data_IF_862401164989
#
_entry.id   IF_862401164989
#
_cell.length_a   1.000
_cell.length_b   1.000
_cell.length_c   1.000
_cell.angle_alpha   90.00
_cell.angle_beta   90.00
_cell.angle_gamma   90.00
#
_symmetry.space_group_name_H-M   'P 1'
#
loop_
_entity.id
_entity.type
_entity.pdbx_description
1 polymer ?
#
# COMPACT_ATOMS: atom_id res chain seq x y z
N UNK A 1 -16.37 22.91 -5.84
CA UNK A 1 -15.10 23.44 -6.30
C UNK A 1 -14.34 24.39 -5.34
N UNK A 2 -13.08 24.42 -5.05
CA UNK A 2 -12.91 24.83 -3.88
C UNK A 2 -11.77 25.73 -5.21
N UNK A 3 -11.62 27.10 -4.87
CA UNK A 3 -10.74 28.06 -6.01
C UNK A 3 -9.30 28.28 -5.03
N UNK A 4 -8.36 27.18 -4.64
CA UNK A 4 -7.18 27.60 -4.36
C UNK A 4 -5.82 26.77 -5.49
N UNK A 5 -4.47 27.52 -5.15
CA UNK A 5 -3.35 26.41 -5.38
C UNK A 5 -2.77 26.21 -4.08
N UNK A 6 -2.91 24.54 -4.16
CA UNK A 6 -2.42 24.08 -2.79
C UNK A 6 -1.16 22.78 -3.23
N UNK A 7 -0.27 23.09 -2.18
CA UNK A 7 0.71 22.80 -2.12
C UNK A 7 0.63 21.33 -1.01
N UNK A 8 0.77 20.05 -1.33
CA UNK A 8 1.15 19.37 -0.53
C UNK A 8 2.01 19.27 1.05
N UNK A 9 2.21 18.58 1.56
CA UNK A 9 3.13 18.71 2.92
C UNK A 9 4.51 18.43 2.82
N UNK A 10 5.55 19.19 2.46
CA UNK A 10 6.97 18.68 2.41
C UNK A 10 7.33 17.79 2.77
N UNK A 11 7.87 16.30 2.78
CA UNK A 11 8.05 14.96 2.98
C UNK A 11 9.62 15.75 3.29
N UNK A 12 9.04 14.36 4.46
CA UNK A 12 10.37 14.31 5.18
C UNK A 12 10.58 12.70 5.49
N UNK A 13 11.78 12.39 5.67
CA UNK A 13 12.09 10.69 5.63
C UNK A 13 11.54 9.96 7.43
N UNK A 14 10.69 9.65 7.17
CA UNK A 14 10.23 8.81 8.50
C UNK A 14 11.65 8.32 9.40
N UNK A 15 11.67 8.97 11.04
CA UNK A 15 12.31 8.29 11.28
C UNK A 15 12.34 6.66 12.18
N UNK A 16 13.61 6.32 11.88
CA UNK A 16 14.18 4.89 11.92
C UNK A 16 13.78 4.76 13.40
N UNK A 17 12.80 3.56 14.29
CA UNK A 17 12.69 3.09 15.68
C UNK A 17 13.49 2.25 15.47
N UNK A 18 14.37 2.20 16.97
CA UNK A 18 15.82 1.90 17.52
C UNK A 18 15.24 0.46 17.50
N UNK A 19 14.52 0.27 18.30
CA UNK A 19 13.65 -0.80 19.71
C UNK A 19 15.21 -1.29 20.29
N UNK A 20 15.42 -0.04 21.05
CA UNK A 20 16.51 -0.46 22.49
C UNK A 20 15.59 -1.47 23.61
N UNK A 21 16.61 -2.01 24.26
CA UNK A 21 15.91 -2.71 24.88
C UNK A 21 15.11 -2.23 26.41
N UNK A 22 14.05 -2.49 26.21
CA UNK A 22 12.76 -1.86 27.49
C UNK A 22 12.47 -0.83 26.60
N UNK A 23 12.22 -0.27 25.60
CA UNK A 23 11.64 0.67 25.12
C UNK A 23 10.21 0.48 25.24
N UNK A 24 9.42 1.69 24.45
CA UNK A 24 8.37 1.72 24.46
C UNK A 24 7.41 0.92 23.17
N UNK A 25 8.36 1.01 22.12
CA UNK A 25 8.22 0.41 21.03
C UNK A 25 8.48 -1.12 21.33
N UNK A 26 9.37 -1.41 21.46
CA UNK A 26 10.10 -2.87 21.76
C UNK A 26 8.94 -3.33 22.40
N UNK A 27 8.60 -2.78 23.48
CA UNK A 27 7.15 -3.26 24.45
C UNK A 27 6.48 -3.83 23.65
N UNK A 28 5.82 -2.76 22.59
CA UNK A 28 4.18 -2.87 21.80
C UNK A 28 4.52 -3.92 20.93
N UNK A 29 5.74 -3.66 19.63
CA UNK A 29 6.14 -4.81 19.09
C UNK A 29 6.06 -6.25 19.68
N UNK A 30 6.49 -6.41 20.40
CA UNK A 30 6.61 -7.56 21.42
C UNK A 30 5.38 -8.32 21.54
N UNK A 31 4.71 -7.01 21.85
CA UNK A 31 3.12 -7.76 22.38
C UNK A 31 2.29 -8.28 21.34
N UNK A 32 2.55 -7.44 20.21
CA UNK A 32 1.57 -7.36 18.75
C UNK A 32 2.07 -8.77 18.09
N UNK A 33 3.77 -9.01 18.35
CA UNK A 33 3.92 -10.33 17.44
C UNK A 33 3.30 -11.54 18.79
N UNK A 34 3.52 -11.33 19.60
CA UNK A 34 2.49 -12.67 20.11
C UNK A 34 1.34 -12.33 19.97
N UNK A 35 0.58 -11.46 20.20
CA UNK A 35 -0.93 -11.80 19.77
C UNK A 35 -1.00 -12.19 18.46
N UNK A 36 -0.18 -11.85 17.25
CA UNK A 36 0.02 -12.13 15.93
C UNK A 36 -0.02 -13.61 15.69
N UNK A 37 1.02 -14.10 16.45
CA UNK A 37 1.69 -15.17 16.74
C UNK A 37 0.54 -16.18 17.46
N UNK A 38 -0.47 -16.21 17.81
CA UNK A 38 -1.52 -17.12 18.22
C UNK A 38 -2.50 -16.42 17.04
N UNK A 39 -2.89 -15.88 16.04
CA UNK A 39 -3.72 -16.02 14.80
C UNK A 39 -3.41 -16.59 13.93
N UNK A 40 -4.61 -17.61 13.20
CA UNK A 40 -4.80 -18.11 12.15
C UNK A 40 -5.75 -17.09 11.07
N UNK A 41 -4.98 -16.33 10.30
CA UNK A 41 -5.73 -15.19 9.28
C UNK A 41 -6.55 -15.72 8.13
N UNK A 42 -7.67 -15.56 8.19
CA UNK A 42 -8.27 -15.92 6.90
C UNK A 42 -8.28 -14.49 6.31
N UNK A 43 -7.33 -14.83 4.94
CA UNK A 43 -7.50 -13.89 3.74
C UNK A 43 -8.37 -14.07 2.58
N UNK A 44 -9.46 -13.26 2.36
CA UNK A 44 -9.75 -13.19 1.13
C UNK A 44 -9.04 -12.64 0.35
N UNK A 45 -9.63 -12.73 -1.06
CA UNK A 45 -9.72 -11.97 -2.32
C UNK A 45 -10.46 -11.01 -1.79
N UNK A 46 -10.30 -9.79 -2.02
CA UNK A 46 -10.77 -8.53 -2.35
C UNK A 46 -10.87 -8.19 -3.30
N UNK A 47 -12.23 -7.47 -4.12
CA UNK A 47 -12.62 -7.22 -5.91
C UNK A 47 -13.88 -5.83 -4.97
N UNK A 48 -13.91 -4.59 -5.69
CA UNK A 48 -14.60 -3.57 -5.20
C UNK A 48 -14.74 -3.33 -3.99
N UNK A 49 -13.68 -3.77 -2.84
CA UNK A 49 -14.17 -3.81 -1.78
C UNK A 49 -14.61 -5.18 -0.96
N UNK A 50 -15.14 -5.63 -1.74
CA UNK A 50 -16.03 -7.27 -1.37
C UNK A 50 -15.09 -8.25 -1.14
N UNK A 51 -15.23 -9.09 0.35
CA UNK A 51 -14.27 -10.11 0.82
C UNK A 51 -14.97 -11.30 0.01
N UNK A 52 -14.25 -12.47 -0.98
CA UNK A 52 -14.37 -13.20 -1.43
C UNK A 52 -13.69 -14.71 -0.74
N UNK A 53 -14.55 -15.56 -0.58
CA UNK A 53 -13.60 -16.51 0.09
C UNK A 53 -13.90 -17.90 -0.83
N UNK A 54 -13.08 -18.19 -1.65
CA UNK A 54 -13.56 -19.24 -2.82
C UNK A 54 -12.85 -20.84 -2.16
N UNK A 55 -12.28 -21.11 -1.09
CA UNK A 55 -12.42 -22.40 -0.75
C UNK A 55 -10.96 -22.49 -1.05
N UNK A 56 -10.69 -22.79 -2.21
CA UNK A 56 -9.46 -22.73 -2.60
C UNK A 56 -8.14 -21.78 -2.17
N UNK A 57 -7.28 -22.68 -1.20
CA UNK A 57 -6.96 -22.27 -0.27
C UNK A 57 -5.37 -22.50 -0.29
N UNK A 58 -4.44 -21.50 0.20
CA UNK A 58 -2.87 -22.00 0.81
C UNK A 58 -3.02 -21.81 1.54
N UNK A 59 -1.84 -21.70 2.28
CA UNK A 59 -1.48 -21.21 3.99
C UNK A 59 -0.01 -20.50 3.81
N UNK A 60 -0.03 -19.23 4.70
CA UNK A 60 1.33 -18.43 5.18
C UNK A 60 1.60 -18.76 5.82
N UNK A 61 3.13 -18.98 6.16
CA UNK A 61 3.35 -19.85 7.51
C UNK A 61 4.70 -18.40 7.99
N UNK A 62 5.13 -19.05 9.27
CA UNK A 62 6.30 -18.03 9.54
C UNK A 62 7.53 -19.00 8.51
N UNK A 63 8.39 -18.19 8.11
CA UNK A 63 9.24 -19.13 7.68
C UNK A 63 10.62 -19.89 8.58
N UNK A 64 10.89 -18.84 9.49
CA UNK A 64 12.09 -19.06 10.31
C UNK A 64 10.87 -20.35 11.40
N UNK A 65 9.80 -20.47 11.46
CA UNK A 65 9.12 -21.57 11.93
C UNK A 65 7.99 -22.30 11.08
N UNK A 66 8.07 -23.02 10.42
CA UNK A 66 8.06 -23.41 9.04
C UNK A 66 6.38 -23.97 9.28
N UNK A 67 6.42 -25.09 10.55
CA UNK A 67 5.25 -25.57 10.72
C UNK A 67 4.04 -24.48 11.34
N UNK A 68 4.21 -23.69 11.48
CA UNK A 68 3.32 -22.72 12.57
C UNK A 68 2.61 -21.39 10.77
N UNK A 69 1.45 -21.73 11.12
CA UNK A 69 0.84 -21.06 10.47
C UNK A 69 0.02 -19.65 10.83
N UNK A 70 0.44 -18.78 10.05
CA UNK A 70 -0.27 -17.54 10.44
C UNK A 70 -1.31 -17.58 9.43
N UNK A 71 -2.15 -17.50 8.90
CA UNK A 71 -3.23 -17.64 7.42
C UNK A 71 -3.28 -18.40 6.30
N UNK A 72 -4.75 -18.37 6.15
CA UNK A 72 -5.42 -19.42 4.95
C UNK A 72 -5.51 -18.55 4.22
N UNK A 73 -5.19 -18.15 2.84
CA UNK A 73 -5.55 -17.35 1.80
C UNK A 73 -6.13 -17.61 1.31
N UNK A 74 -7.16 -17.54 0.48
CA UNK A 74 -7.81 -17.50 -0.93
C UNK A 74 -7.42 -17.34 -1.97
N UNK A 75 -7.10 -18.06 -3.30
CA UNK A 75 -6.64 -17.60 -4.63
C UNK A 75 -7.94 -17.60 -5.45
N UNK A 76 -7.25 -16.45 -6.21
CA UNK A 76 -8.27 -16.35 -7.51
C UNK A 76 -8.54 -17.31 -8.54
N UNK A 77 -9.20 -17.88 -9.45
CA UNK A 77 -9.31 -17.96 -10.58
C UNK A 77 -9.74 -17.30 -11.57
N UNK A 78 -9.60 -17.60 -12.89
CA UNK A 78 -9.91 -16.60 -13.93
C UNK A 78 -10.85 -15.80 -13.95
N UNK A 79 -11.88 -16.24 -13.60
CA UNK A 79 -13.45 -15.62 -13.18
C UNK A 79 -13.22 -14.55 -12.41
N UNK A 80 -12.38 -14.66 -11.44
CA UNK A 80 -12.08 -13.79 -10.06
C UNK A 80 -11.25 -12.59 -11.16
N UNK A 81 -10.01 -12.81 -11.57
CA UNK A 81 -9.43 -12.18 -11.99
C UNK A 81 -10.24 -10.96 -13.48
N UNK A 82 -11.09 -12.06 -14.10
CA UNK A 82 -12.06 -11.19 -15.15
C UNK A 82 -13.24 -9.92 -14.21
N UNK A 83 -13.74 -10.59 -13.15
CA UNK A 83 -14.55 -9.65 -12.32
C UNK A 83 -13.42 -8.41 -11.51
N UNK A 84 -12.43 -8.89 -10.97
CA UNK A 84 -11.48 -7.14 -10.63
C UNK A 84 -11.07 -6.86 -12.00
N UNK A 85 -10.87 -6.86 -13.05
CA UNK A 85 -11.01 -6.65 -14.38
C UNK A 85 -12.03 -5.16 -14.46
N UNK A 86 -12.95 -5.92 -14.44
CA UNK A 86 -14.45 -5.13 -15.20
C UNK A 86 -15.06 -3.72 -13.91
N UNK A 87 -14.28 -4.60 -12.42
CA UNK A 87 -14.31 -3.89 -11.50
C UNK A 87 -13.69 -2.66 -11.45
N UNK A 88 -12.42 -2.79 -11.73
CA UNK A 88 -11.58 -1.83 -11.72
C UNK A 88 -11.37 -0.64 -12.81
N UNK A 89 -12.29 -1.52 -13.88
CA UNK A 89 -12.53 -0.35 -14.91
C UNK A 89 -13.63 0.49 -14.63
N UNK A 90 -15.23 -0.15 -13.98
CA UNK A 90 -15.62 0.54 -13.45
C UNK A 90 -15.47 1.55 -12.42
N UNK A 91 -14.84 1.48 -11.48
CA UNK A 91 -14.25 3.12 -10.57
C UNK A 91 -13.26 3.76 -10.91
N UNK A 92 -12.75 3.00 -12.09
CA UNK A 92 -11.64 4.06 -13.26
C UNK A 92 -11.95 5.57 -13.20
N UNK A 93 -13.10 5.46 -13.78
CA UNK A 93 -13.78 7.14 -14.18
C UNK A 93 -13.93 8.24 -12.81
N UNK A 94 -14.57 7.61 -11.99
CA UNK A 94 -14.82 8.08 -10.90
C UNK A 94 -13.15 8.50 -9.95
N UNK A 95 -12.61 7.79 -9.73
CA UNK A 95 -11.65 8.05 -9.33
C UNK A 95 -10.32 8.82 -9.84
N UNK A 96 -9.87 8.67 -11.33
CA UNK A 96 -9.66 9.59 -12.33
C UNK A 96 -10.24 11.49 -11.87
N UNK A 97 -11.53 11.21 -11.82
CA UNK A 97 -12.26 12.72 -11.67
C UNK A 97 -11.71 13.61 -10.39
N UNK A 98 -11.67 12.57 -9.33
CA UNK A 98 -11.23 13.76 -8.16
C UNK A 98 -10.20 14.02 -8.31
N UNK A 99 -10.62 15.37 -7.80
CA UNK A 99 -8.90 16.37 -7.65
C UNK A 99 -8.38 15.49 -7.01
N UNK A 100 -6.95 15.63 -8.04
CA UNK A 100 -5.47 15.49 -7.15
C UNK A 100 -4.91 15.55 -5.79
N UNK A 101 -5.55 16.87 -5.73
CA UNK A 101 -5.34 16.90 -3.79
C UNK A 101 -6.35 15.70 -2.97
N UNK A 102 -7.18 15.29 -3.50
CA UNK A 102 -8.13 14.04 -2.83
C UNK A 102 -7.64 12.77 -2.81
N UNK A 103 -7.03 12.97 -3.94
CA UNK A 103 -6.64 11.58 -4.13
C UNK A 103 -5.21 11.31 -3.71
N UNK A 104 -4.03 12.80 -3.51
CA UNK A 104 -3.22 12.09 -2.49
C UNK A 104 -3.11 12.43 -1.19
N UNK A 105 -4.22 13.18 -0.32
CA UNK A 105 -4.71 13.09 1.04
C UNK A 105 -5.48 11.37 1.23
N UNK A 106 -5.18 10.32 0.60
CA UNK A 106 -5.76 9.02 0.90
C UNK A 106 -4.51 8.68 1.32
N UNK A 107 -2.83 8.40 0.30
CA UNK A 107 -2.01 8.13 0.44
C UNK A 107 -1.13 9.20 1.64
N UNK A 108 -1.39 10.17 1.85
CA UNK A 108 -0.86 11.43 2.83
C UNK A 108 -1.14 10.85 4.36
N UNK A 109 -2.84 10.12 4.54
CA UNK A 109 -3.39 9.91 5.43
C UNK A 109 -3.15 7.81 5.79
N UNK A 110 -2.63 7.49 4.28
CA UNK A 110 -2.15 6.31 4.51
C UNK A 110 -0.80 6.16 5.37
N UNK A 111 -0.14 6.88 5.14
CA UNK A 111 1.44 7.43 5.81
C UNK A 111 1.10 7.60 7.19
N UNK A 112 -0.02 8.30 7.25
CA UNK A 112 0.15 8.73 8.79
C UNK A 112 -0.17 7.94 9.76
N UNK A 113 -1.51 6.71 9.20
CA UNK A 113 -2.10 5.82 10.01
C UNK A 113 -1.02 4.45 10.02
N UNK A 114 0.06 4.32 9.09
CA UNK A 114 1.00 3.29 9.04
C UNK A 114 2.23 3.57 10.23
N UNK A 115 2.47 5.20 10.18
CA UNK A 115 3.45 5.12 10.94
C UNK A 115 3.05 5.35 12.53
N UNK A 116 1.74 5.89 12.98
CA UNK A 116 0.71 5.41 14.30
C UNK A 116 0.53 4.27 14.37
N UNK A 117 -0.73 4.25 14.35
CA UNK A 117 -1.86 3.28 14.96
C UNK A 117 -1.31 1.48 14.65
N UNK A 118 -1.39 1.66 13.06
CA UNK A 118 -0.78 0.32 12.25
C UNK A 118 0.94 -0.24 12.48
N UNK A 119 1.34 0.82 12.90
CA UNK A 119 3.05 0.53 12.20
C UNK A 119 3.54 -0.89 13.38
N UNK A 120 3.16 -1.17 14.68
CA UNK A 120 3.37 -2.63 15.04
C UNK A 120 2.92 -3.38 14.61
N UNK A 121 1.48 -3.45 13.74
CA UNK A 121 0.83 -4.35 13.27
C UNK A 121 1.60 -4.90 11.32
N UNK A 122 1.66 -3.69 10.61
CA UNK A 122 2.68 -4.02 9.75
C UNK A 122 3.88 -4.74 9.63
N UNK A 123 5.07 -4.08 10.77
CA UNK A 123 6.62 -4.54 11.35
C UNK A 123 5.93 -6.29 11.62
N UNK A 124 4.99 -6.32 12.72
CA UNK A 124 4.95 -7.86 13.08
C UNK A 124 4.15 -8.48 12.14
N UNK A 125 3.37 -8.31 10.93
CA UNK A 125 3.20 -9.07 10.10
C UNK A 125 4.14 -9.44 8.86
N UNK A 126 5.15 -8.14 8.92
CA UNK A 126 6.46 -8.65 7.99
C UNK A 126 7.57 -9.42 8.56
N UNK A 127 7.67 -8.99 9.64
CA UNK A 127 8.69 -9.93 10.69
C UNK A 127 8.58 -11.57 10.77
N UNK A 128 6.99 -11.88 11.03
CA UNK A 128 6.58 -12.89 11.16
C UNK A 128 6.03 -13.59 9.62
N UNK A 129 5.52 -13.39 8.43
CA UNK A 129 5.58 -13.34 7.39
C UNK A 129 6.67 -13.63 6.73
N UNK A 130 7.69 -12.79 6.34
CA UNK A 130 8.86 -12.73 5.60
C UNK A 130 10.00 -13.10 6.31
N UNK A 131 10.21 -12.96 7.98
CA UNK A 131 11.48 -13.48 8.65
C UNK A 131 12.36 -12.65 8.59
N UNK A 132 11.49 -11.30 8.76
CA UNK A 132 12.82 -10.12 9.01
C UNK A 132 12.76 -10.20 10.41
N UNK A 133 14.04 -9.23 10.73
CA UNK A 133 14.52 -8.98 12.16
C UNK A 133 13.26 -7.51 12.32
N UNK A 134 13.53 -6.86 13.41
CA UNK A 134 12.46 -5.84 13.36
C UNK A 134 13.42 -4.53 13.18
N UNK A 135 14.34 -4.35 12.99
CA UNK A 135 14.64 -3.46 12.56
C UNK A 135 14.83 -3.37 10.65
N UNK A 136 14.81 -4.95 10.18
CA UNK A 136 14.49 -5.08 8.64
C UNK A 136 13.40 -5.03 7.92
N UNK A 137 11.96 -5.08 9.00
CA UNK A 137 11.05 -4.80 8.95
C UNK A 137 10.47 -3.20 9.15
N UNK A 138 11.06 -2.39 10.15
CA UNK A 138 11.06 -1.47 10.69
C UNK A 138 11.69 -0.05 9.42
N UNK A 139 12.72 -0.53 8.78
CA UNK A 139 13.09 0.35 7.80
C UNK A 139 12.39 0.09 6.33
N UNK A 140 12.02 -1.24 6.10
CA UNK A 140 11.00 -1.43 5.03
C UNK A 140 9.47 -0.85 5.56
N UNK A 141 8.53 -2.20 6.13
CA UNK A 141 6.97 -1.94 6.05
C UNK A 141 6.78 -0.63 6.50
N UNK A 142 7.17 -0.23 7.28
CA UNK A 142 6.90 1.05 7.65
C UNK A 142 7.41 2.77 6.99
N UNK A 143 9.06 2.54 7.29
CA UNK A 143 9.61 4.25 6.71
C UNK A 143 9.67 4.31 5.32
N UNK A 144 10.52 2.97 4.65
CA UNK A 144 10.14 3.01 3.47
C UNK A 144 9.28 3.04 2.71
N UNK A 145 7.91 2.51 3.17
CA UNK A 145 6.06 2.47 3.03
C UNK A 145 6.16 3.95 3.00
N UNK A 146 5.67 4.58 4.08
CA UNK A 146 5.52 5.83 4.69
C UNK A 146 6.76 6.83 3.52
N UNK A 147 7.24 6.98 3.30
CA UNK A 147 8.44 7.82 2.55
C UNK A 147 7.62 7.48 1.37
N UNK A 148 7.47 5.96 0.41
CA UNK A 148 7.01 6.38 -0.76
C UNK A 148 5.76 6.98 -0.64
N UNK A 149 5.08 6.50 -0.03
CA UNK A 149 3.48 7.77 -0.09
C UNK A 149 3.53 9.16 0.25
N UNK A 150 4.48 9.66 0.73
CA UNK A 150 4.42 10.59 1.01
C UNK A 150 5.55 11.80 -0.23
N UNK A 151 6.68 10.92 -0.19
CA UNK A 151 7.64 11.59 -1.37
C UNK A 151 6.99 11.53 -2.90
N UNK A 152 5.84 10.33 -3.25
CA UNK A 152 5.88 10.18 -4.45
C UNK A 152 4.08 11.17 -4.19
N UNK A 153 3.71 11.40 -3.66
CA UNK A 153 2.69 13.15 -3.37
C UNK A 153 3.59 14.21 -3.87
N UNK A 154 4.51 14.48 -3.15
CA UNK A 154 5.76 15.70 -3.60
C UNK A 154 5.92 15.58 -5.34
N UNK A 155 6.30 14.02 -5.56
CA UNK A 155 6.72 14.09 -6.71
C UNK A 155 5.66 14.18 -7.86
N UNK A 156 4.43 13.60 -7.62
CA UNK A 156 3.35 14.04 -7.97
C UNK A 156 2.54 15.90 -8.49
N UNK A 157 2.93 16.53 -7.05
CA UNK A 157 2.89 17.61 -6.81
C UNK A 157 3.98 18.32 -8.19
N UNK A 158 5.44 18.02 -8.12
CA UNK A 158 6.14 18.90 -8.89
C UNK A 158 5.76 18.27 -10.48
N UNK A 159 5.59 17.24 -10.64
CA UNK A 159 5.59 17.01 -11.98
C UNK A 159 4.62 17.51 -12.33
N UNK A 160 2.88 18.22 -11.75
CA UNK A 160 1.74 18.78 -12.49
C UNK A 160 2.18 20.24 -12.00
N UNK A 161 3.35 20.73 -11.64
CA UNK A 161 4.01 21.80 -11.60
C UNK A 161 4.53 22.25 -13.01
N UNK A 162 4.67 20.93 -13.98
CA UNK A 162 5.60 21.13 -15.48
C UNK A 162 4.78 21.79 -16.41
N UNK A 163 5.01 22.98 -16.65
CA UNK A 163 4.03 23.82 -17.22
C UNK A 163 5.24 24.62 -18.63
N UNK A 164 4.35 24.44 -19.94
CA UNK A 164 5.28 24.97 -21.36
C UNK A 164 5.26 26.56 -21.10
N UNK A 165 5.97 27.12 -21.71
CA UNK A 165 6.09 28.78 -22.12
C UNK A 165 4.59 28.82 -23.07
N UNK A 166 4.19 30.22 -22.76
CA UNK A 166 3.19 30.68 -23.86
C UNK A 166 3.89 32.02 -24.30
N UNK A 167 3.59 31.81 -25.87
CA UNK A 167 4.00 33.18 -26.76
C UNK A 167 2.72 34.16 -26.43
N UNK A 168 2.87 35.61 -26.74
CA UNK A 168 2.07 36.83 -27.25
C UNK A 168 0.65 35.82 -27.53
N UNK A 169 -0.50 36.01 -27.18
CA UNK A 169 -1.64 36.02 -27.86
C UNK A 169 -1.89 34.31 -27.63
N UNK A 170 -1.12 33.36 -27.25
CA UNK A 170 -1.41 32.40 -26.89
C UNK A 170 -1.30 31.71 -25.54
N UNK A 171 -2.00 30.85 -24.66
CA UNK A 171 -1.71 29.96 -23.39
C UNK A 171 -1.88 28.15 -23.70
N UNK A 172 -0.31 28.31 -23.28
CA UNK A 172 -0.04 26.56 -23.40
C UNK A 172 -0.70 25.88 -22.13
N UNK A 173 -0.82 24.76 -21.95
CA UNK A 173 -0.86 23.97 -21.13
C UNK A 173 -1.21 22.45 -21.25
N UNK A 174 -0.27 21.29 -20.27
CA UNK A 174 0.22 20.62 -20.09
C UNK A 174 -0.76 19.72 -19.13
N UNK A 175 -1.84 18.51 -19.57
CA UNK A 175 -2.47 17.74 -18.50
C UNK A 175 -1.78 16.36 -18.77
N UNK A 176 -1.32 16.15 -17.62
CA UNK A 176 -1.11 14.66 -16.99
C UNK A 176 -1.92 13.72 -16.92
N UNK A 177 -2.82 13.25 -18.07
CA UNK A 177 -3.85 12.31 -17.59
C UNK A 177 -3.20 10.87 -17.45
N UNK A 178 -4.51 10.19 -16.79
CA UNK A 178 -3.68 8.68 -16.21
C UNK A 178 -3.97 8.06 -17.59
N UNK A 179 -3.20 6.24 -17.05
CA UNK A 179 -3.63 5.71 -18.58
C UNK A 179 -4.70 5.00 -18.94
N UNK A 180 -5.26 4.98 -19.89
CA UNK A 180 -6.47 3.97 -20.43
C UNK A 180 -6.32 2.80 -20.22
N UNK A 181 -7.63 2.45 -19.06
CA UNK A 181 -7.39 0.55 -18.55
C UNK A 181 -6.88 0.47 -17.26
N UNK A 182 -6.89 -0.27 -16.82
CA UNK A 182 -6.47 -0.58 -16.07
C UNK A 182 -4.48 -1.49 -15.28
N UNK A 183 -3.90 -1.29 -14.05
CA UNK A 183 -2.63 -1.58 -14.01
C UNK A 183 -2.47 -2.73 -13.63
N UNK A 184 -1.79 -4.01 -14.07
CA UNK A 184 -1.68 -5.10 -13.06
C UNK A 184 0.11 -4.78 -11.94
N UNK A 185 -0.10 -4.93 -10.91
CA UNK A 185 0.61 -4.90 -9.67
C UNK A 185 0.90 -6.63 -9.40
N UNK A 186 2.31 -6.79 -9.50
CA UNK A 186 2.86 -8.27 -9.21
C UNK A 186 4.00 -7.73 -8.63
N UNK A 187 3.90 -8.42 -7.24
CA UNK A 187 4.85 -8.08 -6.20
C UNK A 187 5.48 -8.90 -5.20
N UNK A 188 6.73 -8.88 -4.93
CA UNK A 188 8.04 -9.96 -4.54
C UNK A 188 7.52 -9.80 -3.31
N UNK A 189 8.17 -10.79 -2.71
CA UNK A 189 8.52 -11.01 -1.47
C UNK A 189 9.03 -10.50 -0.47
N UNK A 190 10.41 -10.26 -0.86
CA UNK A 190 11.51 -9.13 -0.14
C UNK A 190 10.97 -8.00 0.12
N UNK A 191 9.86 -7.21 0.41
CA UNK A 191 9.67 -5.88 0.26
C UNK A 191 8.54 -5.88 0.80
N UNK A 192 7.92 -5.39 1.78
CA UNK A 192 6.19 -4.72 2.44
C UNK A 192 6.14 -3.66 1.72
N UNK A 193 7.32 -2.74 1.81
CA UNK A 193 7.25 -1.54 0.87
C UNK A 193 6.80 -1.74 -0.46
N UNK A 194 7.65 -2.09 -1.32
CA UNK A 194 7.79 -2.40 -2.51
C UNK A 194 6.12 -3.25 -2.86
N UNK A 195 6.13 -3.71 -2.27
CA UNK A 195 4.30 -4.66 -2.14
C UNK A 195 3.77 -3.47 -2.26
N UNK A 196 3.43 -2.59 -1.06
CA UNK A 196 2.98 -1.29 -1.45
C UNK A 196 2.27 -0.25 -2.23
N UNK A 197 4.11 -0.02 -2.90
CA UNK A 197 4.18 1.10 -3.72
C UNK A 197 3.51 0.83 -5.20
N UNK A 198 4.13 -0.14 -5.40
CA UNK A 198 3.35 -0.54 -7.15
C UNK A 198 2.07 -0.80 -7.20
N UNK A 199 1.28 -0.78 -6.19
CA UNK A 199 -0.25 -0.99 -6.97
C UNK A 199 -0.90 0.87 -6.62
N UNK A 200 -0.01 1.52 -5.39
CA UNK A 200 -0.38 2.50 -5.39
C UNK A 200 -0.07 4.49 -5.65
N UNK A 201 1.68 3.28 -6.65
CA UNK A 201 1.77 4.88 -7.16
C UNK A 201 1.28 5.01 -8.45
N UNK A 202 0.97 4.05 -9.24
CA UNK A 202 -0.42 4.15 -10.37
C UNK A 202 -1.62 4.71 -10.13
N UNK A 203 -2.28 4.58 -8.74
CA UNK A 203 -3.35 4.72 -8.05
C UNK A 203 -3.32 6.39 -8.17
N UNK A 204 -2.43 6.76 -7.01
CA UNK A 204 -2.03 7.93 -6.86
C UNK A 204 -2.34 8.72 -8.10
N UNK A 205 -1.44 8.46 -9.41
CA UNK A 205 -2.00 9.79 -10.55
C UNK A 205 -3.12 9.29 -11.23
N UNK A 206 -4.01 8.41 -10.64
CA UNK A 206 -6.06 8.35 -11.41
C UNK A 206 -5.97 7.16 -11.85
N UNK A 207 -5.10 6.29 -11.67
CA UNK A 207 -5.15 4.64 -12.43
C UNK A 207 -5.56 4.59 -11.62
N UNK A 208 -6.63 2.86 -11.47
CA UNK A 208 -7.09 1.72 -11.26
C UNK A 208 -5.82 0.72 -11.09
N UNK A 209 -5.85 -0.43 -10.59
CA UNK A 209 -4.73 -1.23 -10.05
C UNK A 209 -5.25 -2.66 -9.56
N UNK A 210 -5.01 -4.10 -10.33
CA UNK A 210 -4.86 -5.11 -9.48
C UNK A 210 -3.64 -5.39 -8.89
N UNK A 211 -3.86 -6.02 -7.66
CA UNK A 211 -2.66 -6.25 -6.84
C UNK A 211 -2.55 -7.85 -6.84
N UNK A 212 -1.64 -8.40 -7.11
CA UNK A 212 -1.22 -9.58 -7.23
C UNK A 212 0.09 -9.68 -6.36
N UNK A 213 -0.22 -10.40 -4.53
CA UNK A 213 1.50 -10.46 -3.97
C UNK A 213 2.04 -11.50 -4.12
N UNK A 214 3.15 -11.84 -3.35
CA UNK A 214 3.48 -13.04 -3.11
C UNK A 214 2.73 -13.56 -1.95
N UNK A 215 3.08 -14.88 -1.81
CA UNK A 215 1.74 -15.89 -1.07
C UNK A 215 2.81 -15.48 -0.18
N UNK A 216 4.19 -15.24 -0.34
CA UNK A 216 5.34 -15.20 0.87
C UNK A 216 5.52 -13.82 1.67
N UNK A 217 4.41 -13.22 1.16
CA UNK A 217 4.02 -11.67 1.86
C UNK A 217 2.65 -11.50 1.48
N UNK A 218 1.86 -12.53 1.64
CA UNK A 218 0.31 -11.83 1.72
C UNK A 218 -0.12 -11.78 3.60
N UNK A 219 0.53 -11.90 4.38
CA UNK A 219 -0.08 -11.66 5.20
C UNK A 219 0.46 -10.11 5.62
N UNK A 220 1.26 -9.40 5.46
CA UNK A 220 1.76 -7.69 5.60
C UNK A 220 0.86 -7.38 4.31
N UNK A 221 0.51 -7.81 3.55
CA UNK A 221 0.29 -7.05 2.11
C UNK A 221 -1.66 -7.28 2.31
N UNK A 222 -1.64 -8.05 2.67
CA UNK A 222 -3.65 -8.33 3.70
C UNK A 222 -3.85 -7.47 4.59
N UNK A 223 -2.99 -6.75 5.77
CA UNK A 223 -3.30 -5.95 6.50
C UNK A 223 -2.71 -4.51 6.03
N UNK A 224 -1.78 -3.89 4.88
CA UNK A 224 -2.32 -3.14 3.83
C UNK A 224 -2.92 -2.77 3.10
N UNK A 225 -3.72 -3.79 2.42
CA UNK A 225 -4.92 -3.66 2.16
C UNK A 225 -5.94 -3.39 3.18
N UNK A 226 -6.37 -3.58 3.99
CA UNK A 226 -7.36 -3.04 5.56
C UNK A 226 -6.37 -1.79 6.00
N UNK A 227 -5.41 -1.11 5.80
CA UNK A 227 -4.97 0.12 6.01
C UNK A 227 -5.46 1.07 5.06
N UNK A 228 -5.62 0.81 3.67
CA UNK A 228 -5.88 1.67 2.55
C UNK A 228 -7.42 1.50 2.68
#
# INVERSE_FOLDING_TARGET
MTHGAYTPPQPVNEPVRTYAPGSAETTSLKQRLDAMSQEVVDIPVIIGGEEIRTGHTGQAIVPHKHRHVLATYHQADASLVSKAIDTAEDARRDWMELPWQERAAVFLRAADLLCGPWRDTINAATMLGQSKTCFQAEIDAACELADFWRFNVHYMHQLYGEQPASAPGMWNRLEHRPLDGFVLAITPFNFTSIAGNLPTAPAMLGNTALWKPSSTSILSNYYLMKLL
#
